data_IF_196558787389
#
_entry.id   IF_196558787389
#
_cell.length_a   1.000
_cell.length_b   1.000
_cell.length_c   1.000
_cell.angle_alpha   90.00
_cell.angle_beta   90.00
_cell.angle_gamma   90.00
#
_symmetry.space_group_name_H-M   'P 1'
#
loop_
_entity.id
_entity.type
_entity.pdbx_description
1 polymer ?
#
# COMPACT_ATOMS: atom_id res chain seq x y z
N UNK A 1 -15.37 -35.81 6.56
CA UNK A 1 -15.03 -35.11 7.79
C UNK A 1 -14.29 -33.88 7.24
N UNK A 2 -14.63 -33.15 7.10
CA UNK A 2 -13.90 -31.83 6.81
C UNK A 2 -13.00 -31.36 8.15
N UNK A 3 -11.56 -31.70 7.46
CA UNK A 3 -10.50 -31.25 8.39
C UNK A 3 -10.54 -29.51 9.08
N UNK A 4 -10.43 -29.38 10.02
CA UNK A 4 -10.61 -27.78 10.95
C UNK A 4 -9.27 -27.37 10.04
N UNK A 5 -10.05 -26.27 9.84
CA UNK A 5 -8.72 -25.30 9.17
C UNK A 5 -7.80 -24.77 10.30
N UNK A 6 -6.62 -25.09 9.70
CA UNK A 6 -5.73 -23.81 10.67
C UNK A 6 -5.74 -22.40 10.64
N UNK A 7 -5.27 -22.34 11.80
CA UNK A 7 -5.38 -20.76 12.76
C UNK A 7 -4.84 -19.81 11.42
N UNK A 8 -3.58 -19.72 11.47
CA UNK A 8 -2.89 -19.32 9.90
C UNK A 8 -3.26 -19.51 8.79
N UNK A 9 -4.05 -20.85 8.17
CA UNK A 9 -4.75 -20.37 6.81
C UNK A 9 -6.04 -20.23 7.23
N UNK A 10 -7.07 -19.34 8.11
CA UNK A 10 -7.74 -18.69 8.27
C UNK A 10 -7.33 -17.11 8.00
N UNK A 11 -6.06 -16.86 9.00
CA UNK A 11 -5.45 -15.98 8.80
C UNK A 11 -5.28 -15.09 7.52
N UNK A 12 -4.56 -16.15 6.55
CA UNK A 12 -4.27 -15.88 5.22
C UNK A 12 -5.53 -15.82 4.21
N UNK A 13 -6.51 -16.53 4.50
CA UNK A 13 -8.09 -16.29 4.36
C UNK A 13 -8.37 -14.50 3.86
N UNK A 14 -8.07 -14.40 5.42
CA UNK A 14 -8.97 -13.12 6.27
C UNK A 14 -8.14 -11.82 5.51
N UNK A 15 -6.57 -12.10 5.69
CA UNK A 15 -6.08 -10.90 4.67
C UNK A 15 -5.75 -10.49 3.81
N UNK A 16 -6.46 -11.66 2.79
CA UNK A 16 -6.37 -11.70 1.46
C UNK A 16 -7.52 -11.03 1.12
N UNK A 17 -8.54 -11.10 1.73
CA UNK A 17 -10.14 -10.63 1.94
C UNK A 17 -10.01 -8.87 2.27
N UNK A 18 -8.99 -9.20 2.99
CA UNK A 18 -9.09 -7.52 3.55
C UNK A 18 -7.68 -6.79 2.69
N UNK A 19 -7.80 -7.29 1.33
CA UNK A 19 -6.97 -6.80 0.01
C UNK A 19 -5.35 -6.60 0.31
N UNK A 20 -4.81 -6.67 1.48
CA UNK A 20 -3.50 -6.65 1.60
C UNK A 20 -2.54 -7.07 0.97
N UNK A 21 -3.02 -8.52 0.80
CA UNK A 21 -2.21 -9.70 0.08
C UNK A 21 -2.29 -9.42 -1.24
N UNK A 22 -3.20 -9.15 -2.04
CA UNK A 22 -2.77 -8.73 -3.44
C UNK A 22 -3.14 -9.97 -4.15
N UNK A 23 -2.11 -10.03 -5.30
CA UNK A 23 -2.49 -11.44 -6.31
C UNK A 23 -1.73 -12.54 -5.46
N UNK A 24 -0.89 -12.47 -4.32
CA UNK A 24 0.18 -13.19 -3.57
C UNK A 24 -0.10 -14.21 -2.95
N UNK A 25 -1.95 -14.40 -3.14
CA UNK A 25 -2.08 -15.56 -2.28
C UNK A 25 -1.89 -16.29 -2.58
N UNK A 26 -1.68 -16.83 -3.81
CA UNK A 26 -1.23 -18.25 -4.22
C UNK A 26 0.16 -19.02 -4.19
N UNK A 27 0.82 -17.93 -3.50
CA UNK A 27 2.29 -18.03 -3.27
C UNK A 27 2.21 -18.31 -1.76
N UNK A 28 1.26 -17.88 -1.23
CA UNK A 28 1.26 -18.13 0.81
C UNK A 28 0.51 -19.81 0.48
N UNK A 29 1.91 -20.99 0.57
CA UNK A 29 1.41 -22.42 0.23
C UNK A 29 2.31 -22.67 2.24
N UNK A 30 2.46 -22.05 2.70
CA UNK A 30 3.43 -22.67 4.18
C UNK A 30 3.06 -21.40 5.27
N UNK A 31 3.25 -22.22 6.38
CA UNK A 31 3.27 -21.04 7.75
C UNK A 31 4.32 -20.28 7.24
N UNK A 32 5.60 -20.55 6.86
CA UNK A 32 6.75 -19.94 6.95
C UNK A 32 6.46 -19.04 5.78
N UNK A 33 5.76 -19.06 4.57
CA UNK A 33 5.97 -18.06 3.70
C UNK A 33 4.88 -16.81 4.14
N UNK A 34 3.25 -17.11 4.86
CA UNK A 34 3.15 -15.83 5.80
C UNK A 34 3.50 -15.77 6.71
N UNK A 35 4.68 -16.50 7.43
CA UNK A 35 5.62 -15.26 8.52
C UNK A 35 6.70 -14.71 7.51
N UNK A 36 7.06 -15.05 6.99
CA UNK A 36 8.03 -14.21 6.05
C UNK A 36 7.21 -12.81 5.35
N UNK A 37 6.33 -12.81 4.83
CA UNK A 37 5.79 -11.57 4.28
C UNK A 37 4.87 -10.58 5.65
N UNK A 38 4.61 -10.61 6.78
CA UNK A 38 4.33 -10.30 8.00
C UNK A 38 5.26 -10.04 8.67
N UNK A 39 6.80 -10.49 8.64
CA UNK A 39 7.66 -10.22 9.36
C UNK A 39 8.04 -8.52 9.18
N UNK A 40 7.95 -7.80 8.06
CA UNK A 40 8.45 -6.37 8.37
C UNK A 40 7.72 -5.24 8.67
N UNK A 41 6.02 -5.89 9.16
CA UNK A 41 5.65 -5.10 9.53
C UNK A 41 4.03 -4.54 8.48
N UNK A 42 4.74 -4.10 7.62
CA UNK A 42 4.81 -3.04 6.38
C UNK A 42 2.96 -3.80 5.90
N UNK A 43 2.88 -5.25 6.07
CA UNK A 43 1.23 -5.58 5.56
C UNK A 43 0.49 -5.32 7.12
N UNK A 44 0.70 -5.47 7.82
CA UNK A 44 0.60 -4.95 9.25
C UNK A 44 0.20 -3.69 9.21
N UNK A 45 0.78 -2.65 8.91
CA UNK A 45 0.11 -1.22 9.08
C UNK A 45 -0.78 -0.85 7.64
N UNK A 46 -0.88 -1.48 7.04
CA UNK A 46 -1.59 -1.37 5.77
C UNK A 46 -2.94 -2.00 6.32
N UNK A 47 -2.90 -3.36 7.01
CA UNK A 47 -4.08 -4.09 7.05
C UNK A 47 -5.07 -3.05 8.45
N UNK A 48 -4.35 -2.35 9.40
CA UNK A 48 -4.43 -1.47 9.98
C UNK A 48 -5.58 0.15 9.41
N UNK A 49 -4.77 0.49 8.53
CA UNK A 49 -5.32 1.40 7.53
C UNK A 49 -6.66 0.99 6.26
N UNK A 50 -6.67 -0.08 6.40
CA UNK A 50 -7.79 -1.22 5.67
C UNK A 50 -9.30 -0.93 6.81
N UNK A 51 -8.83 -0.65 8.13
CA UNK A 51 -10.31 -0.85 8.87
C UNK A 51 -10.50 0.11 9.40
N UNK A 52 -9.16 1.07 9.63
CA UNK A 52 -9.32 2.65 9.83
C UNK A 52 -8.42 3.44 9.10
N UNK A 53 -9.32 4.00 8.26
CA UNK A 53 -8.18 4.90 7.11
C UNK A 53 -7.63 6.10 8.22
N UNK A 54 -6.18 6.20 7.80
CA UNK A 54 -5.16 7.35 8.54
C UNK A 54 -4.87 6.69 9.72
N UNK A 55 -5.04 5.52 10.33
CA UNK A 55 -4.81 5.40 11.81
C UNK A 55 -3.18 5.20 12.08
N UNK A 56 -2.61 4.57 11.25
CA UNK A 56 -1.32 4.61 10.83
C UNK A 56 -0.86 5.81 9.36
N UNK A 57 0.50 6.82 9.86
CA UNK A 57 0.44 8.18 8.70
C UNK A 57 1.33 7.12 7.88
N UNK A 58 1.40 6.97 6.51
CA UNK A 58 2.30 6.39 5.50
C UNK A 58 3.60 6.40 5.65
N UNK A 59 3.80 7.91 5.73
CA UNK A 59 5.16 8.69 5.90
C UNK A 59 5.68 8.55 6.56
N UNK A 60 5.31 7.61 8.10
CA UNK A 60 6.19 7.02 8.86
C UNK A 60 6.37 5.37 9.14
N UNK A 61 5.47 4.76 7.63
CA UNK A 61 5.98 3.59 7.45
C UNK A 61 7.38 3.50 6.82
N UNK A 62 8.58 3.09 7.38
CA UNK A 62 9.41 2.23 6.53
C UNK A 62 9.42 1.29 5.20
N UNK A 63 9.11 1.98 4.16
CA UNK A 63 9.30 1.14 3.16
C UNK A 63 10.33 0.97 1.86
N UNK A 64 11.08 -0.21 2.31
CA UNK A 64 12.36 -0.45 1.24
C UNK A 64 12.77 -0.29 0.48
N UNK A 65 13.76 -0.33 -0.41
CA UNK A 65 13.93 -0.45 -1.77
C UNK A 65 14.41 -1.96 -2.15
N UNK A 66 13.97 -2.80 -3.01
CA UNK A 66 14.43 -3.90 -3.11
C UNK A 66 15.74 -4.43 -2.75
N UNK A 67 16.61 -3.52 -2.94
CA UNK A 67 18.34 -3.94 -2.93
C UNK A 67 19.00 -3.85 -1.69
N UNK A 68 18.35 -3.16 -0.50
CA UNK A 68 19.08 -3.19 0.67
C UNK A 68 18.18 -4.17 1.93
N UNK A 69 19.25 -4.57 2.29
CA UNK A 69 19.12 -5.64 3.49
C UNK A 69 17.88 -5.76 4.17
N UNK A 70 17.28 -5.95 4.71
CA UNK A 70 15.55 -6.00 5.78
C UNK A 70 16.33 -5.46 7.22
N UNK A 71 16.42 -3.72 7.28
CA UNK A 71 17.14 -3.25 8.49
C UNK A 71 16.04 -3.43 10.17
N UNK A 72 16.56 -4.73 10.58
CA UNK A 72 16.19 -4.23 12.17
C UNK A 72 15.40 -3.29 12.23
N UNK A 73 16.36 -2.16 12.39
CA UNK A 73 15.39 -1.04 12.59
C UNK A 73 13.99 -0.72 12.13
N UNK A 74 14.18 -1.18 10.68
CA UNK A 74 12.55 -0.43 9.66
C UNK A 74 11.23 -1.66 10.01
N UNK A 75 11.99 -2.82 10.22
CA UNK A 75 10.74 -3.85 10.50
C UNK A 75 10.36 -3.61 12.20
N UNK A 76 11.10 -3.36 12.70
CA UNK A 76 10.19 -2.98 14.33
C UNK A 76 10.03 -1.90 14.66
N UNK A 77 10.26 -0.78 13.58
CA UNK A 77 9.58 0.32 13.85
C UNK A 77 8.12 0.45 12.82
N UNK A 78 7.90 -0.43 11.74
CA UNK A 78 7.03 -0.91 11.02
C UNK A 78 6.07 -1.42 12.10
N UNK A 79 6.48 -2.63 12.93
CA UNK A 79 5.90 -3.61 13.84
C UNK A 79 4.72 -2.42 15.08
N UNK A 80 6.23 -1.86 15.55
CA UNK A 80 5.65 -0.60 16.75
C UNK A 80 4.42 0.12 16.35
N UNK A 81 4.69 1.01 15.12
CA UNK A 81 3.12 1.42 14.51
C UNK A 81 2.06 0.46 14.30
N UNK A 82 2.53 -0.02 14.51
CA UNK A 82 0.78 -1.47 14.28
C UNK A 82 0.64 -1.71 15.25
N UNK A 83 1.05 -1.95 16.29
CA UNK A 83 1.10 -2.38 17.78
C UNK A 83 0.36 -1.20 18.40
N UNK A 84 1.01 0.27 18.51
CA UNK A 84 0.31 1.50 18.66
C UNK A 84 -1.29 1.60 17.85
N UNK A 85 -1.43 1.15 16.84
CA UNK A 85 -2.67 1.43 15.98
C UNK A 85 -3.51 0.35 16.72
N UNK A 86 -3.55 -0.46 17.26
CA UNK A 86 -3.80 -1.52 17.77
C UNK A 86 -3.99 -1.31 19.34
N UNK A 87 -3.55 -0.59 19.94
CA UNK A 87 -3.76 0.21 21.22
C UNK A 87 -4.66 1.21 21.38
N UNK A 88 -4.32 2.29 20.33
CA UNK A 88 -4.51 3.43 20.69
C UNK A 88 -6.16 3.29 19.70
N UNK A 89 -5.88 2.65 18.68
CA UNK A 89 -7.33 2.90 17.53
C UNK A 89 -8.35 1.63 17.62
N UNK A 90 -7.42 0.66 18.09
CA UNK A 90 -8.90 -0.55 18.03
C UNK A 90 -8.76 -1.07 19.77
N UNK A 91 -8.42 -0.79 20.27
CA UNK A 91 -8.58 -0.61 21.84
C UNK A 91 -8.17 -2.25 22.48
N UNK A 92 -7.28 -2.72 21.70
CA UNK A 92 -6.61 -4.23 22.36
C UNK A 92 -5.87 -4.00 23.47
N UNK A 93 -6.08 -4.64 24.57
CA UNK A 93 -5.60 -4.67 25.49
C UNK A 93 -3.80 -4.84 25.75
N UNK A 94 -3.14 -4.55 26.47
CA UNK A 94 -1.83 -5.01 26.26
C UNK A 94 -1.34 -6.37 26.05
N UNK A 95 -2.28 -7.07 27.10
CA UNK A 95 -2.06 -8.25 27.21
C UNK A 95 -2.51 -9.20 25.85
N UNK A 96 -2.79 -8.63 25.21
CA UNK A 96 -3.41 -9.40 23.57
C UNK A 96 -2.59 -8.96 23.06
N UNK A 97 -1.38 -8.09 22.82
CA UNK A 97 -0.54 -7.83 22.12
C UNK A 97 0.63 -8.58 22.01
N UNK A 98 1.21 -8.74 20.44
CA UNK A 98 2.65 -9.51 20.68
C UNK A 98 3.40 -8.42 20.95
N UNK A 99 5.13 -9.00 21.17
CA UNK A 99 6.57 -7.98 21.10
C UNK A 99 6.84 -7.97 20.08
N UNK A 100 7.98 -7.29 19.57
CA UNK A 100 8.05 -7.22 18.47
C UNK A 100 8.81 -8.35 17.81
N UNK A 101 9.88 -8.76 18.97
CA UNK A 101 10.57 -10.71 18.56
C UNK A 101 9.58 -11.44 18.46
N UNK A 102 8.59 -11.46 18.79
CA UNK A 102 7.52 -12.58 18.67
C UNK A 102 7.30 -12.99 16.95
N UNK A 103 7.43 -11.04 16.62
CA UNK A 103 7.18 -11.52 15.05
C UNK A 103 8.79 -11.31 14.28
N UNK A 104 9.61 -10.52 14.79
CA UNK A 104 10.83 -10.37 14.29
C UNK A 104 11.88 -11.51 13.97
N UNK A 105 12.02 -11.75 15.46
CA UNK A 105 12.41 -13.31 15.53
C UNK A 105 11.78 -14.17 15.42
N UNK A 106 10.91 -14.54 15.19
CA UNK A 106 9.54 -15.57 15.59
C UNK A 106 9.87 -16.10 16.87
N UNK A 107 9.30 -15.54 17.72
CA UNK A 107 9.81 -16.18 19.02
C UNK A 107 8.33 -16.56 19.34
N UNK A 108 7.27 -16.41 19.19
CA UNK A 108 6.17 -16.54 19.32
C UNK A 108 4.72 -15.99 17.88
N UNK A 109 4.95 -16.82 16.78
CA UNK A 109 4.22 -16.47 15.88
C UNK A 109 2.87 -16.82 16.15
N UNK A 110 2.65 -17.39 17.23
CA UNK A 110 1.01 -18.03 17.48
C UNK A 110 0.34 -16.66 17.89
N UNK A 111 1.06 -16.18 19.02
CA UNK A 111 0.68 -14.59 19.40
C UNK A 111 0.33 -13.97 18.31
N UNK A 112 1.35 -13.69 17.11
CA UNK A 112 0.67 -12.69 16.24
C UNK A 112 -0.78 -13.40 15.56
N UNK A 113 -0.81 -14.67 15.81
CA UNK A 113 -1.71 -14.99 15.00
C UNK A 113 -3.53 -14.82 15.74
N UNK A 114 -2.92 -14.18 17.01
CA UNK A 114 -3.93 -14.39 18.13
C UNK A 114 -4.72 -13.35 18.01
N UNK A 115 -3.69 -12.40 17.77
CA UNK A 115 -3.52 -10.93 17.56
C UNK A 115 -4.27 -10.61 16.75
N UNK A 116 -4.25 -10.91 15.47
CA UNK A 116 -4.77 -11.13 14.24
C UNK A 116 -6.32 -11.07 14.29
N UNK A 117 -6.79 -12.43 14.86
CA UNK A 117 -7.91 -13.06 15.15
C UNK A 117 -8.35 -11.80 16.37
N UNK A 118 -7.89 -11.61 17.01
CA UNK A 118 -8.55 -10.61 18.23
C UNK A 118 -8.89 -9.55 17.36
N UNK A 119 -7.72 -8.61 16.62
CA UNK A 119 -8.05 -7.64 15.39
C UNK A 119 -9.49 -8.00 14.55
N UNK A 120 -9.29 -8.84 14.21
CA UNK A 120 -10.88 -9.28 13.12
C UNK A 120 -11.71 -8.81 13.75
N UNK A 121 -11.90 -9.26 14.90
CA UNK A 121 -13.54 -9.28 16.07
C UNK A 121 -13.98 -7.48 16.96
N UNK A 122 -12.87 -7.08 16.17
CA UNK A 122 -13.11 -5.36 16.95
C UNK A 122 -14.15 -4.93 15.70
N UNK A 123 -15.23 -4.12 16.27
CA UNK A 123 -16.10 -3.49 15.62
C UNK A 123 -15.78 -2.62 14.27
N UNK A 124 -14.42 -2.30 13.84
CA UNK A 124 -14.10 -1.57 13.05
C UNK A 124 -13.53 -2.55 11.80
N UNK A 125 -13.06 -3.41 12.32
CA UNK A 125 -12.82 -4.72 11.29
C UNK A 125 -13.59 -5.71 10.84
N UNK A 126 -15.72 -5.44 12.04
CA UNK A 126 -16.37 -6.69 11.71
C UNK A 126 -17.11 -5.57 10.37
N UNK A 127 -17.14 -4.37 10.66
CA UNK A 127 -17.94 -3.49 9.35
C UNK A 127 -17.68 -3.97 8.15
N UNK A 128 -15.93 -4.15 8.12
CA UNK A 128 -15.37 -4.40 6.72
C UNK A 128 -15.36 -6.00 6.50
N UNK A 129 -15.36 -6.81 7.27
CA UNK A 129 -14.80 -8.07 6.85
C UNK A 129 -15.93 -9.20 8.00
N UNK A 130 -15.46 -10.13 7.55
CA UNK A 130 -16.32 -11.38 8.63
C UNK A 130 -15.04 -11.54 9.82
N UNK A 131 -14.37 -12.10 10.81
CA UNK A 131 -14.01 -12.15 11.70
C UNK A 131 -13.66 -13.45 11.29
N UNK A 132 -12.55 -13.72 11.91
CA UNK A 132 -11.81 -15.22 11.98
C UNK A 132 -11.24 -15.60 13.29
N UNK A 133 -11.22 -16.59 14.32
CA UNK A 133 -11.79 -17.70 13.41
C UNK A 133 -13.50 -17.67 13.64
N UNK A 134 -14.43 -18.22 12.92
CA UNK A 134 -15.96 -17.61 12.64
C UNK A 134 -16.18 -18.18 14.38
N UNK A 135 -15.56 -19.43 14.60
CA UNK A 135 -15.96 -19.61 16.18
C UNK A 135 -14.74 -19.91 17.03
N UNK A 136 -14.24 -19.01 17.82
CA UNK A 136 -13.43 -19.23 18.83
C UNK A 136 -13.75 -20.47 19.99
N UNK A 137 -13.39 -21.45 19.63
CA UNK A 137 -12.48 -22.30 20.23
C UNK A 137 -11.42 -22.54 20.95
N UNK A 138 -11.44 -22.79 22.51
CA UNK A 138 -10.01 -22.84 23.20
C UNK A 138 -9.12 -23.85 22.87
N UNK A 139 -9.79 -25.20 21.88
CA UNK A 139 -9.53 -25.99 21.41
C UNK A 139 -8.02 -26.00 20.17
N UNK A 140 -8.28 -24.86 19.58
CA UNK A 140 -7.31 -24.52 18.23
C UNK A 140 -5.78 -24.74 18.70
N UNK A 141 -5.69 -24.17 19.88
CA UNK A 141 -4.43 -23.17 20.63
C UNK A 141 -3.56 -24.20 20.78
N UNK A 142 -3.51 -25.29 20.94
CA UNK A 142 -2.18 -26.53 21.78
C UNK A 142 -2.12 -27.49 20.87
N UNK A 143 -2.56 -27.89 20.13
CA UNK A 143 -2.47 -29.12 19.05
C UNK A 143 -0.98 -29.39 18.26
N UNK A 144 -0.13 -27.67 17.88
CA UNK A 144 0.54 -27.71 16.63
C UNK A 144 1.34 -26.57 17.29
N UNK A 145 2.06 -27.04 18.55
CA UNK A 145 3.46 -26.79 19.23
C UNK A 145 4.65 -27.02 17.86
N UNK A 146 4.41 -28.07 17.12
CA UNK A 146 5.75 -28.54 16.52
C UNK A 146 5.47 -28.01 14.82
N UNK A 147 4.43 -27.07 14.42
CA UNK A 147 4.20 -26.87 13.49
C UNK A 147 5.68 -25.22 13.63
N UNK A 148 5.49 -24.53 14.67
CA UNK A 148 6.39 -23.57 15.11
C UNK A 148 7.37 -23.56 15.40
N UNK A 149 7.84 -25.06 15.82
CA UNK A 149 9.63 -24.88 16.17
C UNK A 149 10.71 -24.94 15.16
N UNK A 150 10.09 -25.16 14.03
CA UNK A 150 11.75 -24.72 13.11
C UNK A 150 11.16 -23.68 12.04
N UNK A 151 10.02 -22.90 12.42
CA UNK A 151 9.90 -21.95 11.70
C UNK A 151 10.69 -20.98 11.10
N UNK A 152 11.48 -20.28 11.76
CA UNK A 152 12.69 -19.40 11.93
C UNK A 152 13.66 -19.85 10.55
N UNK A 153 13.81 -21.08 11.35
CA UNK A 153 14.96 -21.35 9.71
C UNK A 153 14.22 -21.75 8.66
N UNK A 154 12.86 -22.43 8.45
CA UNK A 154 12.02 -22.01 7.37
C UNK A 154 12.01 -20.99 6.90
N UNK A 155 11.46 -19.88 7.24
CA UNK A 155 11.44 -18.28 6.82
C UNK A 155 13.09 -18.03 6.55
N UNK A 156 14.31 -18.15 7.21
CA UNK A 156 14.81 -17.47 6.42
C UNK A 156 15.67 -18.07 5.39
N UNK A 157 15.26 -19.37 5.12
CA UNK A 157 15.82 -20.29 3.86
C UNK A 157 14.46 -19.71 2.54
N UNK A 158 13.94 -18.64 3.28
CA UNK A 158 12.54 -18.17 1.88
C UNK A 158 13.08 -16.77 1.56
N UNK A 159 13.86 -16.28 2.17
CA UNK A 159 14.01 -15.28 1.99
C UNK A 159 15.28 -15.31 0.10
N UNK A 160 15.73 -16.21 -0.17
CA UNK A 160 16.32 -16.42 -1.45
C UNK A 160 15.12 -15.86 -2.50
N UNK A 161 14.15 -16.61 -2.88
CA UNK A 161 13.12 -16.19 -3.66
C UNK A 161 12.02 -14.75 -3.65
N UNK A 162 12.66 -14.46 -5.57
CA UNK A 162 12.43 -12.99 -5.68
C UNK A 162 10.87 -12.57 -5.63
N UNK A 163 10.99 -11.42 -4.55
CA UNK A 163 9.98 -10.18 -4.53
C UNK A 163 8.51 -10.51 -4.67
N UNK A 164 8.03 -11.41 -3.32
CA UNK A 164 6.95 -10.81 -2.96
C UNK A 164 6.07 -9.59 -2.65
N UNK A 165 7.42 -8.67 -2.72
CA UNK A 165 7.26 -7.75 -2.33
C UNK A 165 7.04 -6.45 -3.60
N UNK A 166 6.68 -6.77 -4.89
CA UNK A 166 6.29 -5.97 -6.25
C UNK A 166 5.52 -5.40 -6.11
N UNK A 167 3.97 -6.18 -5.60
CA UNK A 167 2.31 -5.39 -5.41
C UNK A 167 2.47 -4.55 -4.38
N UNK A 168 3.63 -5.35 -3.26
CA UNK A 168 3.27 -4.81 -2.00
C UNK A 168 3.76 -3.07 -1.72
N UNK A 169 4.79 -2.78 -2.15
CA UNK A 169 5.42 -1.79 -2.58
C UNK A 169 5.02 -0.55 -3.59
N UNK A 170 4.41 -1.04 -4.51
CA UNK A 170 3.47 -0.54 -5.51
C UNK A 170 2.32 -0.16 -5.20
N UNK A 171 1.64 -0.05 -3.69
CA UNK A 171 0.37 0.25 -3.28
C UNK A 171 0.48 1.89 -2.63
N UNK A 172 1.97 2.18 -2.59
CA UNK A 172 2.03 3.90 -2.48
C UNK A 172 2.60 4.52 -4.03
N UNK A 173 2.40 3.62 -5.00
CA UNK A 173 2.51 4.02 -6.40
C UNK A 173 1.01 4.62 -7.00
N UNK A 174 0.03 4.01 -6.22
CA UNK A 174 -1.13 4.31 -7.15
C UNK A 174 -1.43 5.79 -7.31
N UNK A 175 -1.05 6.47 -6.30
CA UNK A 175 -1.03 8.00 -6.43
C UNK A 175 0.10 8.71 -7.25
N UNK A 176 1.43 7.83 -7.05
CA UNK A 176 1.71 8.72 -8.37
C UNK A 176 1.74 8.06 -9.68
N UNK A 177 0.66 6.74 -9.92
CA UNK A 177 0.33 6.39 -11.07
C UNK A 177 -0.94 7.47 -11.77
N UNK A 178 -2.05 7.01 -10.67
CA UNK A 178 -2.80 8.58 -10.61
C UNK A 178 -2.41 9.66 -11.29
N UNK A 179 -1.13 10.40 -10.79
CA UNK A 179 -0.69 11.65 -10.97
C UNK A 179 -0.04 11.63 -12.57
N UNK A 180 0.59 10.40 -12.62
CA UNK A 180 1.41 10.17 -13.97
C UNK A 180 0.09 9.65 -15.28
N UNK A 181 -1.00 9.17 -14.71
CA UNK A 181 -1.78 8.93 -15.86
C UNK A 181 -3.03 10.17 -15.71
N UNK A 182 -2.85 11.70 -15.11
CA UNK A 182 -3.58 12.62 -15.31
C UNK A 182 -2.49 13.52 -16.24
N UNK A 183 -1.29 13.31 -15.90
CA UNK A 183 -0.17 13.74 -16.52
C UNK A 183 -0.50 13.05 -17.96
N UNK A 184 -0.50 12.22 -18.24
CA UNK A 184 -0.47 11.33 -19.75
C UNK A 184 -1.63 11.69 -20.32
N UNK A 185 -2.61 11.45 -19.68
CA UNK A 185 -4.35 12.31 -20.13
C UNK A 185 -4.27 13.20 -20.48
N UNK A 186 -3.76 14.18 -19.74
CA UNK A 186 -3.80 15.32 -20.51
C UNK A 186 -3.05 16.18 -22.03
N UNK A 187 -1.56 15.64 -21.42
CA UNK A 187 -0.52 15.82 -22.19
C UNK A 187 -0.16 14.95 -23.59
N UNK A 188 -0.58 13.75 -23.33
CA UNK A 188 -0.66 12.82 -24.26
C UNK A 188 -2.05 11.99 -24.96
N UNK A 189 -2.91 12.19 -24.55
CA UNK A 189 -4.30 12.07 -24.49
C UNK A 189 -4.97 13.42 -25.01
N UNK A 190 -4.67 14.36 -24.93
CA UNK A 190 -5.52 15.42 -25.19
C UNK A 190 -5.64 15.32 -26.84
N UNK A 191 -7.06 15.05 -27.23
CA UNK A 191 -7.80 15.02 -28.80
C UNK A 191 -6.94 16.85 -28.61
N UNK A 192 -6.06 17.33 -29.01
CA UNK A 192 -5.32 18.37 -28.73
C UNK A 192 -6.03 19.35 -30.57
N UNK A 193 -6.74 20.22 -29.98
CA UNK A 193 -7.13 21.14 -30.96
C UNK A 193 -5.82 21.83 -30.88
N UNK A 194 -5.51 21.10 -32.77
CA UNK A 194 -4.36 21.49 -33.40
C UNK A 194 -4.47 23.25 -33.42
N UNK A 195 -4.16 23.79 -32.81
CA UNK A 195 -3.88 25.51 -33.21
C UNK A 195 -3.20 25.49 -33.77
N UNK A 196 -4.24 26.05 -35.27
CA UNK A 196 -3.64 26.30 -36.38
C UNK A 196 -2.60 27.06 -36.83
N UNK A 197 -2.22 27.62 -35.77
CA UNK A 197 -0.51 28.80 -35.66
C UNK A 197 0.63 28.00 -35.11
N UNK A 198 0.44 27.05 -34.52
CA UNK A 198 1.60 26.14 -34.44
C UNK A 198 2.44 25.78 -35.70
N UNK A 199 3.81 26.44 -35.80
CA UNK A 199 4.67 26.68 -37.09
C UNK A 199 5.47 25.15 -37.65
N UNK A 200 5.09 23.81 -36.06
CA UNK A 200 5.42 22.83 -35.97
C UNK A 200 4.06 21.70 -36.20
N UNK A 201 3.21 21.78 -36.81
CA UNK A 201 2.05 21.49 -37.10
C UNK A 201 2.22 19.93 -38.48
N UNK A 202 3.00 21.16 -38.71
CA UNK A 202 3.09 20.43 -40.78
C UNK A 202 4.30 19.52 -40.27
N UNK A 203 5.44 19.75 -39.42
CA UNK A 203 6.61 19.09 -39.11
C UNK A 203 6.65 17.56 -39.06
N UNK A 204 7.02 16.82 -39.73
CA UNK A 204 6.58 15.29 -40.25
C UNK A 204 8.36 14.80 -39.90
N UNK A 205 8.19 14.08 -38.50
CA UNK A 205 9.38 13.37 -38.48
C UNK A 205 10.13 12.12 -39.10
N UNK A 206 10.98 12.38 -39.68
CA UNK A 206 11.45 10.53 -40.37
C UNK A 206 12.85 9.81 -40.12
N UNK A 207 13.20 10.54 -38.61
CA UNK A 207 14.29 10.14 -38.14
C UNK A 207 13.93 9.56 -36.64
N UNK A 208 14.48 9.07 -35.66
CA UNK A 208 14.17 8.61 -34.29
C UNK A 208 14.44 9.98 -33.37
N UNK A 209 15.32 10.78 -33.92
CA UNK A 209 15.84 11.73 -33.05
C UNK A 209 14.42 12.57 -33.13
N UNK A 210 14.50 13.29 -34.90
CA UNK A 210 13.38 13.96 -35.48
C UNK A 210 11.67 13.33 -34.24
N UNK A 211 11.30 12.23 -34.05
CA UNK A 211 10.39 11.85 -33.66
C UNK A 211 10.45 12.31 -32.03
N UNK A 212 11.73 11.99 -31.40
CA UNK A 212 11.77 12.63 -30.38
C UNK A 212 11.51 13.75 -29.77
N UNK A 213 12.05 14.64 -31.02
CA UNK A 213 12.24 16.07 -30.69
C UNK A 213 10.36 16.79 -31.30
N UNK A 214 9.91 16.21 -32.46
CA UNK A 214 8.31 16.30 -31.85
C UNK A 214 7.51 16.04 -31.07
N UNK A 215 8.02 14.84 -30.31
CA UNK A 215 7.08 14.76 -28.80
C UNK A 215 7.28 15.50 -27.59
N UNK A 216 8.84 16.14 -27.85
CA UNK A 216 9.03 16.82 -26.36
C UNK A 216 7.80 18.55 -26.65
N UNK A 217 7.94 18.67 -28.03
CA UNK A 217 7.18 20.03 -28.41
C UNK A 217 5.83 19.82 -28.40
N UNK A 218 5.03 18.88 -28.51
CA UNK A 218 3.48 18.36 -28.53
C UNK A 218 3.34 17.94 -27.37
N UNK A 219 4.16 17.68 -26.08
CA UNK A 219 3.95 17.15 -24.64
C UNK A 219 4.06 19.01 -24.37
N UNK A 220 4.76 19.40 -24.96
CA UNK A 220 5.16 20.94 -24.08
C UNK A 220 4.10 21.94 -24.09
N UNK A 221 3.51 22.06 -25.93
CA UNK A 221 2.57 23.10 -26.20
C UNK A 221 1.16 22.21 -25.44
N UNK A 222 1.08 20.98 -25.74
CA UNK A 222 -0.14 20.76 -24.72
C UNK A 222 -0.16 20.78 -23.18
N UNK A 223 0.99 20.75 -22.88
CA UNK A 223 1.17 21.34 -21.16
C UNK A 223 0.71 23.08 -20.96
N UNK A 224 1.84 23.68 -21.84
CA UNK A 224 1.48 25.03 -21.74
C UNK A 224 0.05 26.06 -22.38
N UNK A 225 -0.42 25.41 -23.34
CA UNK A 225 -1.60 26.24 -23.72
C UNK A 225 -2.98 25.37 -23.44
N UNK A 226 -2.60 24.00 -23.25
CA UNK A 226 -4.25 23.27 -23.11
C UNK A 226 -4.33 23.11 -21.70
N UNK A 227 -3.04 22.87 -20.74
CA UNK A 227 -3.18 22.58 -19.36
C UNK A 227 -3.35 23.96 -18.47
N UNK A 228 -1.98 24.71 -18.31
CA UNK A 228 -2.52 25.77 -17.63
C UNK A 228 -3.18 26.76 -18.16
N UNK A 229 -3.79 27.14 -19.21
CA UNK A 229 -4.16 27.99 -20.01
C UNK A 229 -5.76 27.89 -19.69
N UNK A 230 -5.68 26.08 -19.35
CA UNK A 230 -7.12 25.71 -19.03
C UNK A 230 -7.62 25.95 -17.36
N UNK A 231 -6.26 25.72 -16.16
CA UNK A 231 -6.57 25.98 -14.95
C UNK A 231 -6.84 27.72 -15.05
N UNK A 232 -6.20 28.17 -15.35
CA UNK A 232 -6.32 29.27 -15.44
C UNK A 232 -7.66 30.02 -15.63
N UNK A 233 -8.03 30.10 -17.57
CA UNK A 233 -9.00 30.54 -17.68
C UNK A 233 -10.55 29.63 -16.77
N UNK A 234 -10.60 28.47 -16.80
CA UNK A 234 -11.69 27.94 -16.07
C UNK A 234 -11.56 27.59 -14.30
N UNK A 235 -10.72 28.25 -13.34
CA UNK A 235 -10.45 27.76 -12.31
C UNK A 235 -10.33 28.74 -11.76
N UNK A 236 -8.70 29.56 -11.82
CA UNK A 236 -7.94 30.73 -11.48
C UNK A 236 -8.67 31.74 -11.72
N UNK A 237 -9.00 32.08 -12.63
CA UNK A 237 -10.32 33.27 -12.98
C UNK A 237 -11.31 32.98 -12.21
N UNK A 238 -12.54 31.96 -12.53
CA UNK A 238 -13.83 32.46 -11.70
C UNK A 238 -13.44 31.76 -10.52
N UNK A 239 -12.55 31.31 -9.69
CA UNK A 239 -12.66 31.44 -8.25
C UNK A 239 -11.79 32.65 -7.42
N UNK A 240 -11.04 33.00 -8.53
CA UNK A 240 -10.72 34.90 -7.68
C UNK A 240 -11.82 35.56 -7.00
N UNK A 241 -13.00 35.31 -7.46
CA UNK A 241 -14.52 36.29 -7.15
C UNK A 241 -14.94 35.75 -6.04
N UNK A 242 -14.75 33.98 -5.59
CA UNK A 242 -15.23 33.48 -4.67
C UNK A 242 -14.29 33.56 -3.70
N UNK A 243 -13.10 33.29 -3.63
CA UNK A 243 -12.51 32.95 -2.49
C UNK A 243 -11.99 34.14 -1.71
N UNK A 244 -11.36 33.83 -0.51
CA UNK A 244 -10.23 34.48 0.00
C UNK A 244 -8.71 34.45 -0.41
N UNK A 245 -7.71 35.73 -0.85
CA UNK A 245 -6.55 35.82 -1.29
C UNK A 245 -5.52 34.86 -0.52
N UNK A 246 -5.91 34.41 0.79
CA UNK A 246 -5.31 33.25 1.39
C UNK A 246 -5.40 32.06 1.24
N UNK A 247 -6.97 31.86 0.64
CA UNK A 247 -7.19 30.33 -0.17
C UNK A 247 -6.62 30.33 -2.01
N UNK A 248 -6.91 31.66 -1.69
CA UNK A 248 -6.03 31.68 -3.18
C UNK A 248 -4.90 31.07 -3.56
N UNK A 249 -3.89 31.80 -3.07
CA UNK A 249 -2.08 31.94 -2.40
C UNK A 249 -1.90 30.07 -2.29
N UNK A 250 -3.07 29.67 -1.18
CA UNK A 250 -2.79 28.01 -0.89
C UNK A 250 -3.43 27.29 -1.71
N UNK A 251 -4.56 27.42 -2.31
CA UNK A 251 -4.50 26.36 -3.93
C UNK A 251 -3.53 26.53 -4.93
N UNK A 252 -3.90 27.92 -4.86
CA UNK A 252 -2.97 27.94 -6.88
C UNK A 252 -1.45 28.44 -6.90
N UNK A 253 -1.00 28.61 -5.51
CA UNK A 253 0.47 29.16 -5.91
C UNK A 253 1.14 30.33 -6.33
N UNK A 254 1.75 30.26 -7.45
CA UNK A 254 2.76 30.50 -7.99
C UNK A 254 1.96 30.04 -9.84
N UNK A 255 0.85 29.64 -10.26
CA UNK A 255 0.62 29.43 -11.64
C UNK A 255 0.33 30.53 -12.50
N UNK A 256 -0.13 31.58 -11.98
CA UNK A 256 -0.09 32.93 -12.22
C UNK A 256 0.49 33.76 -13.23
#
# INVERSE_FOLDING_TARGET
MVRPELLWQEATHWLYNARVLGEEKSRILRLSDLAAILRDGILLCRLANTFSYGCIDQTHIFLQPQQSQKSRFSCSNNIRLFLDACRTTFHIPESELFEENDLYDLDDFERVLRLLSHLSHTDKAKKVLRPFPAVCSPSHVSEHSDLYSNLRDEVEAVEEKESIYDAVYNYGKEESEKEMQIYDTIVVNSNARISSKDAWANFKPSSQREHCIKELLDTETNYVENALDMILAKFYDPLRFLLSPEDMEAIFINIY
#
